data_IF_436014349219
#
_entry.id   IF_436014349219
#
_cell.length_a   1.000
_cell.length_b   1.000
_cell.length_c   1.000
_cell.angle_alpha   90.00
_cell.angle_beta   90.00
_cell.angle_gamma   90.00
#
_symmetry.space_group_name_H-M   'P 1'
#
loop_
_entity.id
_entity.type
_entity.pdbx_description
1 polymer ?
#
# COMPACT_ATOMS: atom_id res chain seq x y z
N UNK A 1 7.63 17.22 23.05
CA UNK A 1 6.65 16.87 23.10
C UNK A 1 5.67 17.87 22.33
N UNK A 2 4.38 17.81 21.79
CA UNK A 2 3.12 18.28 21.61
C UNK A 2 2.72 19.65 22.61
N UNK A 3 2.88 20.68 22.07
CA UNK A 3 2.06 21.74 23.04
C UNK A 3 1.02 22.21 22.50
N UNK A 4 -0.72 21.24 23.18
CA UNK A 4 -1.83 21.46 22.72
C UNK A 4 -2.30 23.02 22.86
N UNK A 5 -1.57 23.20 24.21
CA UNK A 5 -2.83 24.92 24.27
C UNK A 5 -2.12 25.73 23.37
N UNK A 6 -0.71 25.39 23.03
CA UNK A 6 -0.01 26.94 22.36
C UNK A 6 -0.46 26.46 20.99
N UNK A 7 -1.77 25.37 20.15
CA UNK A 7 -1.86 25.44 19.08
C UNK A 7 -1.43 24.45 18.59
N UNK A 8 -1.02 23.39 19.13
CA UNK A 8 -0.58 21.63 18.75
C UNK A 8 1.45 22.41 18.41
N UNK A 9 1.86 23.10 18.70
CA UNK A 9 3.24 23.48 18.45
C UNK A 9 4.16 22.24 18.57
N UNK A 10 4.76 21.75 18.07
CA UNK A 10 6.02 20.34 18.09
C UNK A 10 7.05 20.63 18.60
N UNK A 11 7.64 20.56 19.50
CA UNK A 11 8.98 20.69 20.00
C UNK A 11 10.10 19.52 19.10
N UNK A 12 10.21 19.85 17.90
CA UNK A 12 11.52 18.75 17.69
C UNK A 12 12.92 18.54 18.40
N UNK A 13 13.34 17.58 18.34
CA UNK A 13 14.84 17.26 18.88
C UNK A 13 15.54 16.26 17.93
N UNK A 14 16.68 16.80 17.97
CA UNK A 14 17.67 15.79 17.12
C UNK A 14 17.88 14.47 17.42
N UNK A 15 17.40 13.27 16.87
CA UNK A 15 17.60 12.04 17.16
C UNK A 15 19.13 11.45 17.62
N UNK A 16 18.96 11.24 18.72
CA UNK A 16 20.58 10.56 19.63
C UNK A 16 21.36 9.65 18.51
N UNK A 17 22.91 10.23 18.50
CA UNK A 17 23.64 9.77 17.16
C UNK A 17 23.34 10.39 15.59
N UNK A 18 23.01 11.01 15.85
CA UNK A 18 22.78 11.98 14.38
C UNK A 18 23.76 13.48 14.40
N UNK A 19 23.95 13.64 15.84
CA UNK A 19 24.60 15.11 15.68
C UNK A 19 25.92 15.16 14.93
N UNK A 20 26.67 14.16 14.66
CA UNK A 20 27.85 13.84 13.99
C UNK A 20 27.51 14.53 11.99
N UNK A 21 26.32 13.75 11.80
CA UNK A 21 25.82 14.03 10.45
C UNK A 21 25.58 15.56 10.20
N UNK A 22 24.64 16.32 11.55
CA UNK A 22 24.12 17.95 11.40
C UNK A 22 25.47 18.47 11.42
N UNK A 23 26.21 17.93 12.04
CA UNK A 23 27.75 19.20 12.29
C UNK A 23 28.37 18.98 10.97
N UNK A 24 28.23 17.45 10.09
CA UNK A 24 29.13 17.58 8.90
C UNK A 24 28.35 18.58 7.86
N UNK A 25 26.87 18.41 7.97
CA UNK A 25 25.80 19.12 7.48
C UNK A 25 26.07 20.56 7.06
N UNK A 26 26.33 21.16 7.93
CA UNK A 26 26.50 22.65 8.33
C UNK A 26 27.67 23.27 8.01
N UNK A 27 28.80 22.04 8.54
CA UNK A 27 30.29 22.41 7.77
C UNK A 27 30.16 22.36 6.17
N UNK A 28 29.60 21.47 5.44
CA UNK A 28 29.46 21.34 4.09
C UNK A 28 28.99 23.11 2.92
N UNK A 29 28.07 22.58 4.52
CA UNK A 29 26.96 24.10 3.69
C UNK A 29 27.59 25.48 3.80
N UNK A 30 28.31 25.66 4.39
CA UNK A 30 29.34 27.12 4.70
C UNK A 30 30.84 26.69 4.04
N UNK A 31 30.61 26.44 3.44
CA UNK A 31 31.59 25.70 2.43
C UNK A 31 30.70 26.02 0.48
N UNK A 32 30.00 25.56 0.42
CA UNK A 32 28.85 25.84 -0.55
C UNK A 32 28.55 27.24 -1.11
N UNK A 33 28.67 27.28 -2.01
CA UNK A 33 27.80 28.51 -3.03
C UNK A 33 26.52 28.34 -2.95
N UNK A 34 25.97 27.05 -2.97
CA UNK A 34 24.63 27.14 -3.09
C UNK A 34 24.07 25.54 -2.41
N UNK A 35 23.12 25.16 -1.56
CA UNK A 35 22.35 24.01 -1.34
C UNK A 35 21.36 23.16 -2.43
N UNK A 36 21.74 22.59 -2.48
CA UNK A 36 20.23 21.72 -3.16
C UNK A 36 19.72 20.62 -2.21
N UNK A 37 18.57 20.70 -1.97
CA UNK A 37 17.58 19.92 -0.75
C UNK A 37 16.81 19.39 -2.44
N UNK A 38 17.44 17.68 -2.26
CA UNK A 38 16.60 16.85 -3.27
C UNK A 38 16.29 15.63 -2.34
N UNK A 39 15.44 15.85 -1.70
CA UNK A 39 14.85 14.22 -1.18
C UNK A 39 13.75 14.18 -1.60
N UNK A 40 13.14 13.03 -1.81
CA UNK A 40 11.46 12.55 -2.49
C UNK A 40 10.33 13.36 -2.62
N UNK A 41 9.80 13.58 -4.34
CA UNK A 41 8.92 14.56 -4.04
C UNK A 41 7.68 14.44 -3.49
N UNK A 42 7.67 13.75 -2.37
CA UNK A 42 6.37 13.97 -1.59
C UNK A 42 6.71 14.56 0.01
N UNK A 43 5.41 14.21 0.79
CA UNK A 43 5.60 14.91 1.95
C UNK A 43 6.35 14.75 3.07
N UNK A 44 6.97 13.57 2.99
CA UNK A 44 7.96 13.14 4.07
C UNK A 44 9.28 13.77 3.34
N UNK A 45 9.49 13.32 1.99
CA UNK A 45 10.63 14.09 1.64
C UNK A 45 10.70 15.64 1.83
N UNK A 46 9.51 16.37 1.62
CA UNK A 46 9.36 17.98 1.62
C UNK A 46 9.53 18.26 3.32
N UNK A 47 9.05 17.75 4.00
CA UNK A 47 9.10 17.93 5.48
C UNK A 47 10.56 17.63 6.19
N UNK A 48 11.83 16.63 5.45
CA UNK A 48 12.82 16.47 5.66
C UNK A 48 13.33 17.61 4.38
N UNK A 49 13.24 17.97 3.65
CA UNK A 49 13.85 19.24 3.01
C UNK A 49 13.55 20.37 4.32
N UNK A 50 12.60 20.44 4.71
CA UNK A 50 12.37 21.87 5.45
C UNK A 50 13.02 21.72 6.93
N UNK A 51 12.88 20.53 7.48
CA UNK A 51 13.83 20.41 8.89
C UNK A 51 15.47 20.44 8.54
N UNK A 52 15.97 20.06 7.41
CA UNK A 52 17.34 20.44 6.73
C UNK A 52 17.89 21.69 6.71
N UNK A 53 16.98 22.33 6.06
CA UNK A 53 17.05 24.25 5.40
C UNK A 53 16.43 24.88 6.98
N UNK A 54 15.66 24.03 7.91
CA UNK A 54 16.13 24.97 9.13
C UNK A 54 17.09 24.73 9.96
N UNK A 55 17.87 23.40 9.83
CA UNK A 55 19.18 23.07 10.35
C UNK A 55 20.30 24.40 10.38
N UNK A 56 20.21 24.17 8.45
CA UNK A 56 22.06 24.88 8.30
C UNK A 56 21.38 26.00 7.49
N UNK A 57 20.03 26.93 7.42
CA UNK A 57 19.72 28.59 6.88
C UNK A 57 20.75 29.63 7.43
N UNK A 58 21.55 29.24 8.90
CA UNK A 58 21.94 30.15 9.32
C UNK A 58 23.53 30.06 9.31
N UNK A 59 23.66 29.08 8.26
CA UNK A 59 25.21 28.96 7.71
C UNK A 59 24.97 29.44 6.42
N UNK A 60 24.07 28.77 5.46
CA UNK A 60 23.61 29.07 4.19
C UNK A 60 22.82 29.73 3.63
N UNK A 61 22.24 30.48 3.07
CA UNK A 61 21.16 31.22 2.93
C UNK A 61 20.67 31.01 1.20
N UNK A 62 21.60 30.48 0.69
CA UNK A 62 21.72 29.93 -0.65
C UNK A 62 21.17 28.37 -0.88
N UNK A 63 19.54 28.16 -0.40
CA UNK A 63 18.98 26.94 0.14
C UNK A 63 18.00 26.81 -1.76
N UNK A 64 17.79 25.55 -2.24
CA UNK A 64 17.17 25.44 -3.51
C UNK A 64 16.59 24.14 -3.27
N UNK A 65 15.28 23.91 -3.55
CA UNK A 65 14.60 22.50 -3.62
C UNK A 65 14.34 21.67 -4.86
N UNK A 66 14.67 20.96 -5.14
CA UNK A 66 15.32 19.87 -6.31
C UNK A 66 14.15 18.72 -6.24
N UNK A 67 13.24 18.62 -7.15
CA UNK A 67 12.85 17.42 -7.31
C UNK A 67 12.20 16.35 -8.50
N UNK A 68 12.36 15.26 -8.11
CA UNK A 68 12.31 14.34 -9.28
C UNK A 68 11.88 13.42 -8.83
N UNK A 69 11.32 12.75 -10.64
CA UNK A 69 10.26 10.85 -10.01
C UNK A 69 11.45 10.17 -10.50
N UNK A 70 12.46 10.16 -11.11
CA UNK A 70 13.10 9.61 -11.43
C UNK A 70 14.82 9.83 -11.38
N UNK A 71 16.09 8.55 -11.33
CA UNK A 71 17.57 9.21 -11.21
C UNK A 71 18.01 8.95 -12.35
N UNK A 72 17.29 9.63 -13.02
CA UNK A 72 18.24 9.40 -14.69
C UNK A 72 18.75 10.87 -15.17
N UNK A 73 19.82 10.57 -15.93
CA UNK A 73 20.46 11.84 -16.39
C UNK A 73 19.87 13.29 -16.43
N UNK A 74 18.83 12.81 -17.68
CA UNK A 74 18.04 14.13 -17.87
C UNK A 74 17.31 14.50 -16.66
N UNK A 75 16.17 13.58 -16.00
CA UNK A 75 15.56 14.31 -14.72
C UNK A 75 16.26 15.01 -13.74
N UNK A 76 17.52 14.70 -13.47
CA UNK A 76 18.27 15.26 -12.33
C UNK A 76 18.66 16.56 -13.22
N UNK A 77 19.16 16.53 -14.20
CA UNK A 77 19.80 17.92 -14.68
C UNK A 77 18.75 18.94 -15.06
N UNK A 78 17.65 18.23 -15.36
CA UNK A 78 16.03 19.16 -15.91
C UNK A 78 15.72 20.03 -14.75
N UNK A 79 16.02 18.90 -13.04
CA UNK A 79 15.25 19.41 -12.04
C UNK A 79 16.36 20.57 -11.18
N UNK A 80 18.02 20.37 -11.47
CA UNK A 80 19.12 21.32 -11.09
C UNK A 80 18.57 22.57 -11.33
N UNK A 81 18.26 22.51 -13.26
CA UNK A 81 18.05 23.66 -13.50
C UNK A 81 16.48 24.57 -13.50
N UNK A 82 15.99 24.00 -12.71
CA UNK A 82 14.32 24.48 -12.37
C UNK A 82 14.01 24.00 -10.97
N UNK A 83 14.93 24.96 -9.89
CA UNK A 83 14.37 24.57 -9.01
C UNK A 83 13.15 24.90 -8.35
N UNK A 84 12.57 24.70 -7.27
CA UNK A 84 11.41 25.13 -6.56
C UNK A 84 11.69 25.73 -5.33
N UNK A 85 11.08 26.58 -4.23
CA UNK A 85 10.51 26.99 -3.37
C UNK A 85 10.55 25.61 -2.70
N UNK A 86 10.35 25.51 -1.11
CA UNK A 86 10.24 24.60 0.05
C UNK A 86 8.14 24.27 -0.49
N UNK A 87 7.99 23.37 -0.62
CA UNK A 87 6.28 23.58 -0.37
C UNK A 87 5.38 23.80 1.08
N UNK A 88 5.11 24.25 1.46
CA UNK A 88 4.95 24.46 3.26
C UNK A 88 3.63 24.13 3.64
N UNK A 89 2.74 23.84 2.76
CA UNK A 89 1.35 23.15 3.02
C UNK A 89 1.24 21.67 2.70
N UNK A 90 2.32 20.96 2.07
CA UNK A 90 2.94 19.35 2.35
C UNK A 90 3.62 19.23 3.66
N UNK A 91 4.57 20.16 3.95
CA UNK A 91 5.46 20.20 5.04
C UNK A 91 3.97 20.33 6.44
N UNK A 92 3.38 21.07 6.47
CA UNK A 92 1.99 20.96 7.24
C UNK A 92 1.37 19.90 7.32
N UNK A 93 1.02 19.40 6.09
CA UNK A 93 0.30 17.99 6.29
C UNK A 93 1.22 17.11 6.79
N UNK A 94 2.46 16.83 6.31
CA UNK A 94 3.05 16.10 7.49
C UNK A 94 3.28 16.21 9.00
N UNK A 95 3.43 17.07 9.06
CA UNK A 95 3.18 17.61 10.44
C UNK A 95 2.00 17.23 11.32
N UNK A 96 0.85 18.09 10.54
CA UNK A 96 -0.67 17.87 11.08
C UNK A 96 -0.46 16.09 11.00
N UNK A 97 -0.51 15.36 10.07
CA UNK A 97 -0.36 13.35 10.43
C UNK A 97 0.60 13.09 11.45
N UNK A 98 1.91 13.49 11.70
CA UNK A 98 2.82 13.37 12.83
C UNK A 98 2.39 13.58 14.12
N UNK A 99 1.76 15.12 14.25
CA UNK A 99 1.03 14.94 15.42
C UNK A 99 -0.16 14.51 15.93
N UNK A 100 -1.23 14.25 14.71
CA UNK A 100 -2.49 13.59 15.20
C UNK A 100 -2.06 11.81 15.87
N UNK A 101 -0.61 11.49 14.49
CA UNK A 101 -0.32 10.12 15.31
C UNK A 101 0.13 9.90 15.93
N UNK A 102 0.50 10.99 16.76
CA UNK A 102 1.29 11.19 18.16
C UNK A 102 0.46 11.37 19.36
N UNK A 103 -0.79 12.24 19.17
CA UNK A 103 -1.82 12.00 20.29
C UNK A 103 -2.60 10.81 20.48
N UNK A 104 -3.04 10.35 18.89
CA UNK A 104 -3.86 9.28 19.34
C UNK A 104 -3.20 7.90 19.93
N UNK A 105 -1.62 7.83 19.87
CA UNK A 105 -1.25 6.52 19.98
C UNK A 105 -0.63 7.18 21.08
N UNK A 106 -0.09 8.02 22.17
CA UNK A 106 0.11 8.68 23.47
C UNK A 106 -1.11 8.06 24.76
N UNK A 107 -2.53 8.80 23.78
CA UNK A 107 -3.32 8.87 24.74
C UNK A 107 -4.38 7.41 24.75
N UNK A 108 -4.38 6.97 23.35
CA UNK A 108 -4.97 5.33 23.64
C UNK A 108 -4.40 4.54 24.16
N UNK A 109 -2.99 4.10 23.68
CA UNK A 109 -2.19 3.45 24.05
C UNK A 109 -2.74 3.11 26.01
N UNK A 110 -2.17 4.63 26.36
CA UNK A 110 -2.62 4.38 28.01
C UNK A 110 -3.49 3.96 28.40
N UNK A 111 -4.69 3.83 27.60
CA UNK A 111 -5.96 3.36 28.35
C UNK A 111 -6.11 1.93 28.34
N UNK A 112 -5.47 1.77 27.05
CA UNK A 112 -5.43 -0.07 25.99
C UNK A 112 -4.09 -0.83 27.87
N UNK A 113 -3.36 0.02 27.83
CA UNK A 113 -2.20 -0.58 28.93
C UNK A 113 -3.31 -0.97 29.93
N UNK A 114 -4.13 -0.25 30.36
CA UNK A 114 -5.00 -0.05 31.42
C UNK A 114 -6.18 -1.46 32.19
N UNK A 115 -6.88 -1.52 30.56
CA UNK A 115 -7.87 -2.20 30.31
C UNK A 115 -7.75 -3.59 29.63
N UNK A 116 -6.44 -3.55 28.82
CA UNK A 116 -6.00 -5.48 27.87
C UNK A 116 -5.05 -5.68 28.28
N UNK A 117 -4.10 -4.92 28.61
CA UNK A 117 -2.45 -5.52 28.47
C UNK A 117 -1.84 -4.49 28.18
N UNK A 118 -0.47 -4.39 29.41
CA UNK A 118 0.62 -3.26 29.56
C UNK A 118 1.56 -3.81 28.15
N UNK A 119 2.49 -2.75 27.59
CA UNK A 119 2.92 -3.04 26.26
C UNK A 119 2.48 -3.35 24.49
N UNK A 120 0.42 -2.95 25.03
CA UNK A 120 0.21 -2.81 23.72
C UNK A 120 0.09 -1.11 22.76
N UNK A 121 0.39 -1.31 21.86
CA UNK A 121 0.11 0.10 21.16
C UNK A 121 -1.02 -0.03 20.81
N UNK A 122 -1.69 1.55 20.42
CA UNK A 122 -2.64 2.01 19.47
C UNK A 122 -2.34 2.49 18.67
N UNK A 123 -2.97 2.54 17.22
CA UNK A 123 -2.40 3.50 16.01
C UNK A 123 -3.59 3.39 15.13
N UNK A 124 -3.67 5.04 15.41
CA UNK A 124 -5.07 5.12 13.95
C UNK A 124 -5.25 4.34 13.29
N UNK A 125 -4.42 4.13 12.40
CA UNK A 125 -4.23 3.44 11.06
C UNK A 125 -4.63 1.79 11.07
N UNK A 126 -3.27 1.19 12.11
CA UNK A 126 -3.55 -0.08 12.58
C UNK A 126 -4.29 -0.97 13.01
N UNK A 127 -5.44 0.24 14.12
CA UNK A 127 -6.56 -1.02 14.63
C UNK A 127 -7.70 -0.31 13.76
N UNK A 128 -7.85 0.00 12.93
CA UNK A 128 -9.17 -0.17 11.58
C UNK A 128 -8.43 -1.43 10.86
N UNK A 129 -7.26 -1.22 10.39
CA UNK A 129 -6.39 -2.96 9.69
C UNK A 129 -6.87 -4.03 10.52
N UNK A 130 -6.24 -4.29 11.59
CA UNK A 130 -6.55 -5.17 12.40
C UNK A 130 -8.05 -5.25 12.50
N UNK A 131 -8.73 -4.70 12.44
CA UNK A 131 -10.74 -4.76 12.66
C UNK A 131 -10.65 -5.47 11.44
N UNK A 132 -11.00 -4.60 10.65
CA UNK A 132 -10.95 -5.99 8.76
C UNK A 132 -10.90 -7.18 8.97
N UNK A 133 -9.35 -7.35 9.39
CA UNK A 133 -9.24 -9.15 9.67
C UNK A 133 -10.16 -9.68 10.48
N UNK A 134 -10.12 -8.70 11.88
CA UNK A 134 -10.79 -10.23 13.05
C UNK A 134 -12.54 -9.70 12.20
N UNK A 135 -13.37 -8.73 11.51
CA UNK A 135 -14.56 -8.67 11.00
C UNK A 135 -14.72 -10.06 10.05
N UNK A 136 -13.45 -10.36 8.89
CA UNK A 136 -13.47 -11.43 8.71
C UNK A 136 -13.29 -12.54 9.42
N UNK A 137 -12.45 -12.99 10.24
CA UNK A 137 -12.50 -14.16 11.19
C UNK A 137 -14.05 -14.22 11.93
N UNK A 138 -14.70 -13.20 11.97
CA UNK A 138 -15.73 -13.38 12.38
C UNK A 138 -16.60 -13.90 12.09
N UNK A 139 -16.89 -13.81 10.52
CA UNK A 139 -17.75 -14.18 9.98
C UNK A 139 -16.99 -15.44 9.31
N UNK A 140 -15.78 -16.14 8.91
CA UNK A 140 -15.27 -17.29 9.30
C UNK A 140 -16.34 -18.20 10.18
N UNK A 141 -15.74 -18.08 11.51
CA UNK A 141 -16.44 -18.53 12.35
C UNK A 141 -17.59 -18.86 12.79
N UNK A 142 -18.82 -18.13 12.28
CA UNK A 142 -20.23 -18.22 12.00
C UNK A 142 -20.56 -18.53 10.86
N UNK A 143 -19.44 -18.79 9.66
CA UNK A 143 -20.30 -19.44 8.75
C UNK A 143 -20.58 -21.06 9.09
N UNK A 144 -22.03 -21.46 8.67
CA UNK A 144 -22.34 -22.62 8.85
C UNK A 144 -22.15 -22.85 7.00
N UNK A 145 -21.78 -24.03 6.92
CA UNK A 145 -21.34 -24.50 5.94
C UNK A 145 -23.00 -25.62 5.73
N UNK A 146 -23.46 -25.19 4.38
CA UNK A 146 -24.45 -26.59 3.76
C UNK A 146 -23.66 -27.01 2.82
N UNK A 147 -24.78 -28.45 2.85
CA UNK A 147 -23.76 -29.45 1.49
C UNK A 147 -24.79 -29.63 0.82
N UNK A 148 -24.31 -29.15 -0.92
CA UNK A 148 -25.18 -29.96 -1.99
C UNK A 148 -24.38 -30.04 -2.57
N UNK A 149 -24.92 -31.09 -3.32
CA UNK A 149 -23.95 -31.74 -4.83
C UNK A 149 -23.92 -31.07 -5.88
N UNK A 150 -22.68 -31.09 -7.01
CA UNK A 150 -22.63 -30.16 -8.31
C UNK A 150 -22.79 -31.32 -9.19
N UNK A 151 -23.60 -31.42 -10.02
CA UNK A 151 -23.93 -32.91 -10.74
C UNK A 151 -22.96 -32.52 -11.90
N UNK A 152 -22.38 -33.47 -12.63
CA UNK A 152 -21.06 -32.94 -13.83
C UNK A 152 -21.73 -34.03 -15.06
N UNK A 153 -21.42 -33.77 -15.98
CA UNK A 153 -22.04 -34.92 -17.33
C UNK A 153 -20.45 -34.47 -18.65
N UNK A 154 -19.97 -35.44 -18.32
CA UNK A 154 -18.49 -35.20 -20.05
C UNK A 154 -19.39 -36.15 -21.23
N UNK A 155 -19.55 -35.47 -22.25
CA UNK A 155 -20.19 -35.45 -23.19
C UNK A 155 -19.68 -35.64 -24.51
N UNK A 156 -19.41 -36.10 -25.75
CA UNK A 156 -18.50 -36.23 -26.96
C UNK A 156 -19.76 -35.95 -27.76
N UNK A 157 -19.62 -35.45 -28.79
CA UNK A 157 -20.64 -35.02 -29.91
C UNK A 157 -19.50 -34.93 -31.26
N UNK A 158 -19.29 -36.09 -31.85
CA UNK A 158 -19.05 -35.97 -33.13
C UNK A 158 -17.07 -35.83 -33.14
N UNK A 159 -17.27 -34.40 -32.80
CA UNK A 159 -15.56 -33.74 -32.63
C UNK A 159 -15.46 -33.11 -31.43
N UNK A 160 -16.20 -32.82 -30.67
CA UNK A 160 -16.26 -32.31 -29.23
C UNK A 160 -16.55 -33.11 -27.90
N UNK A 161 -15.47 -32.87 -27.04
CA UNK A 161 -15.80 -33.33 -25.65
C UNK A 161 -16.96 -31.75 -24.88
N UNK A 162 -17.44 -32.41 -24.39
CA UNK A 162 -18.10 -31.20 -23.48
C UNK A 162 -18.42 -31.45 -21.88
N UNK A 163 -18.23 -30.56 -21.60
CA UNK A 163 -18.13 -30.50 -19.52
C UNK A 163 -19.03 -30.06 -19.44
N UNK A 164 -20.04 -30.29 -18.72
CA UNK A 164 -21.43 -29.82 -18.56
C UNK A 164 -21.84 -29.64 -17.04
N UNK A 165 -21.96 -28.99 -16.30
CA UNK A 165 -22.43 -28.79 -15.04
C UNK A 165 -24.04 -28.54 -15.15
N UNK A 166 -24.84 -29.15 -14.32
CA UNK A 166 -26.26 -29.05 -13.88
C UNK A 166 -26.31 -27.54 -13.70
N UNK A 167 -27.42 -26.81 -13.91
CA UNK A 167 -27.94 -25.68 -13.13
C UNK A 167 -28.21 -26.38 -11.77
N UNK A 168 -29.09 -27.12 -11.04
CA UNK A 168 -29.60 -27.62 -10.00
C UNK A 168 -28.55 -28.03 -9.14
N UNK A 169 -28.61 -27.41 -7.73
CA UNK A 169 -27.08 -28.09 -7.06
C UNK A 169 -28.21 -28.34 -5.73
N UNK A 170 -28.56 -29.69 -5.81
CA UNK A 170 -29.51 -30.05 -4.73
C UNK A 170 -28.79 -30.30 -3.32
N UNK A 171 -29.68 -30.71 -2.52
CA UNK A 171 -28.37 -30.47 -0.76
C UNK A 171 -28.70 -31.69 -0.51
N UNK A 172 -30.02 -32.44 -1.06
CA UNK A 172 -30.12 -33.89 -0.78
C UNK A 172 -29.52 -34.97 -1.41
N UNK A 173 -28.96 -36.22 -1.65
CA UNK A 173 -28.09 -36.95 -2.27
C UNK A 173 -29.59 -37.45 -3.26
N UNK A 174 -30.25 -37.81 -2.41
CA UNK A 174 -31.69 -38.56 -3.34
C UNK A 174 -32.00 -38.08 -4.19
N UNK A 175 -32.54 -36.39 -4.23
CA UNK A 175 -32.60 -35.46 -5.33
C UNK A 175 -31.10 -35.46 -6.34
N UNK A 176 -30.17 -35.70 -6.22
CA UNK A 176 -29.01 -35.36 -6.89
C UNK A 176 -28.90 -36.88 -7.35
N UNK A 177 -29.31 -37.64 -7.22
CA UNK A 177 -29.10 -39.81 -7.61
C UNK A 177 -30.54 -39.13 -8.65
N UNK A 178 -31.27 -39.31 -8.16
CA UNK A 178 -32.75 -38.66 -9.36
C UNK A 178 -32.35 -37.94 -10.67
N UNK A 179 -31.89 -37.03 -10.20
CA UNK A 179 -31.73 -36.04 -12.18
C UNK A 179 -30.31 -36.58 -12.26
N UNK A 180 -29.35 -37.14 -11.79
CA UNK A 180 -27.92 -38.37 -12.72
C UNK A 180 -28.85 -39.56 -13.61
N UNK A 181 -30.04 -40.24 -12.78
CA UNK A 181 -30.60 -41.06 -13.35
C UNK A 181 -31.42 -40.88 -14.58
N UNK A 182 -32.17 -39.56 -14.45
CA UNK A 182 -32.76 -38.86 -15.52
C UNK A 182 -31.66 -38.46 -16.56
N UNK A 183 -30.67 -38.07 -16.48
CA UNK A 183 -29.79 -37.27 -17.62
C UNK A 183 -28.88 -39.09 -17.88
N UNK A 184 -28.88 -39.94 -17.38
CA UNK A 184 -28.10 -41.19 -17.45
C UNK A 184 -29.51 -41.75 -18.92
N UNK A 185 -30.13 -41.72 -18.93
CA UNK A 185 -31.47 -42.16 -19.38
C UNK A 185 -32.14 -42.06 -20.91
N UNK A 186 -31.83 -40.68 -20.24
CA UNK A 186 -32.05 -39.55 -21.65
C UNK A 186 -30.99 -38.96 -22.85
N UNK A 187 -31.78 -38.68 -24.05
CA UNK A 187 -31.07 -38.57 -25.07
C UNK A 187 -30.62 -37.15 -24.18
N UNK A 188 -29.21 -36.63 -24.73
CA UNK A 188 -29.36 -34.68 -24.45
C UNK A 188 -29.03 -34.01 -26.39
N UNK A 189 -29.80 -33.23 -26.23
CA UNK A 189 -29.62 -31.88 -27.16
C UNK A 189 -29.41 -30.60 -26.92
N UNK A 190 -28.59 -30.32 -27.77
CA UNK A 190 -28.27 -28.43 -27.32
C UNK A 190 -29.16 -27.24 -27.45
N UNK A 191 -29.97 -26.99 -26.48
CA UNK A 191 -30.99 -25.80 -26.86
C UNK A 191 -30.86 -24.70 -26.85
N UNK A 192 -29.40 -23.92 -26.63
CA UNK A 192 -28.82 -22.96 -26.96
C UNK A 192 -27.34 -22.76 -26.89
N UNK A 193 -26.52 -22.08 -28.14
CA UNK A 193 -25.43 -21.65 -27.80
C UNK A 193 -25.21 -20.44 -28.22
N UNK A 194 -24.43 -19.74 -27.14
CA UNK A 194 -23.93 -18.35 -27.54
C UNK A 194 -23.08 -18.00 -27.64
N UNK A 195 -22.35 -17.19 -28.51
CA UNK A 195 -21.07 -16.62 -28.48
C UNK A 195 -21.16 -15.01 -28.85
N UNK A 196 -20.27 -14.75 -27.79
CA UNK A 196 -19.27 -13.13 -27.84
C UNK A 196 -18.04 -12.85 -27.83
N UNK A 197 -17.96 -12.06 -28.65
CA UNK A 197 -16.90 -11.52 -28.80
C UNK A 197 -16.26 -10.76 -27.06
N UNK A 198 -15.40 -11.36 -27.03
CA UNK A 198 -14.57 -10.91 -25.66
C UNK A 198 -13.11 -10.08 -25.47
N UNK A 199 -13.54 -8.88 -25.45
CA UNK A 199 -11.99 -7.86 -25.65
C UNK A 199 -11.52 -7.68 -23.99
N UNK A 200 -10.68 -8.06 -24.21
CA UNK A 200 -9.25 -7.98 -22.43
C UNK A 200 -8.48 -6.60 -23.14
N UNK A 201 -8.25 -5.91 -22.87
CA UNK A 201 -7.80 -4.37 -22.45
C UNK A 201 -6.30 -4.47 -21.71
N UNK A 202 -5.24 -4.21 -21.94
CA UNK A 202 -4.17 -4.27 -21.22
C UNK A 202 -4.35 -3.76 -19.56
N UNK A 203 -3.75 -4.10 -18.32
CA UNK A 203 -3.70 -3.57 -17.28
C UNK A 203 -3.31 -2.35 -17.31
N UNK A 204 -3.27 -1.56 -16.27
CA UNK A 204 -2.81 -0.02 -16.20
C UNK A 204 -1.15 -0.62 -15.96
N UNK A 205 -0.45 0.99 -16.01
CA UNK A 205 0.89 0.59 -15.14
C UNK A 205 0.45 0.40 -13.62
N UNK A 206 1.72 -0.14 -13.05
CA UNK A 206 1.73 -0.25 -11.74
C UNK A 206 1.86 1.03 -11.31
N UNK A 207 0.98 1.34 -9.31
CA UNK A 207 0.68 1.84 -8.44
C UNK A 207 1.60 0.86 -7.74
N UNK A 208 1.65 1.71 -6.16
CA UNK A 208 2.76 0.98 -5.33
C UNK A 208 1.73 -0.04 -4.78
N UNK A 209 0.34 0.07 -4.89
CA UNK A 209 -0.89 -0.54 -4.40
C UNK A 209 -1.03 -2.07 -5.26
N UNK A 210 -1.31 -1.90 -6.66
CA UNK A 210 -1.24 -2.74 -7.88
C UNK A 210 0.51 -3.46 -7.85
N UNK A 211 1.82 -3.02 -7.71
CA UNK A 211 2.64 -3.76 -7.18
C UNK A 211 2.87 -4.76 -6.17
N UNK A 212 2.52 -3.91 -4.84
CA UNK A 212 2.41 -5.01 -4.20
C UNK A 212 1.32 -6.51 -3.61
N UNK A 213 0.38 -5.97 -4.64
CA UNK A 213 -0.67 -7.21 -5.13
C UNK A 213 -0.13 -8.04 -5.67
N UNK A 214 0.21 -7.34 -6.89
CA UNK A 214 0.68 -8.87 -7.71
C UNK A 214 2.28 -9.28 -7.35
N UNK A 215 3.04 -8.80 -6.66
CA UNK A 215 4.47 -9.02 -5.92
C UNK A 215 3.93 -10.16 -4.98
N UNK A 216 3.00 -10.13 -4.50
CA UNK A 216 2.43 -10.83 -3.22
C UNK A 216 1.96 -12.30 -4.07
N UNK A 217 1.00 -12.30 -5.29
CA UNK A 217 0.10 -13.27 -5.91
C UNK A 217 1.39 -14.22 -6.15
N UNK A 218 2.18 -13.33 -7.11
CA UNK A 218 3.27 -13.81 -8.28
C UNK A 218 4.78 -14.74 -7.79
N UNK A 219 4.97 -13.60 -6.99
CA UNK A 219 6.09 -13.76 -6.52
C UNK A 219 6.51 -14.02 -5.22
N UNK A 220 5.31 -14.17 -4.10
CA UNK A 220 4.81 -14.59 -2.64
C UNK A 220 6.31 -13.36 -1.57
N UNK A 221 6.34 -12.53 -2.44
CA UNK A 221 7.01 -11.49 -1.50
C UNK A 221 5.90 -10.70 -0.77
N UNK A 222 6.21 -10.43 0.52
CA UNK A 222 5.89 -9.13 1.26
C UNK A 222 5.42 -8.35 0.58
N UNK A 223 4.89 -7.21 1.63
CA UNK A 223 4.87 -6.04 1.14
C UNK A 223 5.92 -5.09 1.52
N UNK A 224 6.61 -5.21 2.79
CA UNK A 224 8.08 -4.91 2.72
C UNK A 224 8.78 -5.08 2.59
N UNK A 225 8.85 -6.20 1.60
CA UNK A 225 10.13 -7.09 1.46
C UNK A 225 10.19 -6.56 -0.46
N UNK A 226 9.10 -5.99 -0.61
CA UNK A 226 8.40 -5.47 -2.52
C UNK A 226 8.41 -4.21 -2.31
N UNK A 227 8.48 -3.41 -1.31
CA UNK A 227 8.94 -1.78 -1.17
C UNK A 227 10.49 -2.29 -0.97
N UNK A 228 11.16 -2.80 -0.26
CA UNK A 228 12.69 -2.82 0.06
C UNK A 228 13.30 -3.42 -1.35
N UNK A 229 12.94 -3.98 -2.47
CA UNK A 229 13.36 -4.46 -3.70
C UNK A 229 13.12 -2.67 -4.26
N UNK A 230 11.92 -2.47 -4.61
CA UNK A 230 11.39 -1.00 -5.65
C UNK A 230 12.11 -0.04 -5.42
N UNK A 231 12.50 0.68 -3.70
CA UNK A 231 13.54 1.28 -3.10
C UNK A 231 14.57 1.08 -3.91
N UNK A 232 15.53 0.21 -3.60
CA UNK A 232 17.17 -0.44 -4.30
C UNK A 232 16.87 -0.19 -5.94
N UNK A 233 16.02 -0.54 -6.22
CA UNK A 233 15.77 0.01 -8.32
C UNK A 233 15.47 1.17 -8.15
N UNK A 234 14.55 2.24 -7.33
CA UNK A 234 14.82 3.09 -7.73
C UNK A 234 15.75 3.90 -7.62
N UNK A 235 16.18 4.12 -6.48
CA UNK A 235 17.86 4.20 -6.22
C UNK A 235 19.20 3.83 -7.33
N UNK A 236 18.65 2.97 -7.59
CA UNK A 236 19.68 2.12 -9.06
C UNK A 236 18.79 2.97 -10.42
N UNK A 237 18.39 4.00 -10.01
CA UNK A 237 17.67 4.51 -11.70
C UNK A 237 16.65 3.43 -12.72
N UNK A 238 16.52 2.28 -11.97
CA UNK A 238 15.42 1.17 -12.84
C UNK A 238 14.14 1.38 -13.26
N UNK A 239 14.06 1.52 -11.76
CA UNK A 239 12.13 2.39 -12.11
C UNK A 239 12.25 3.60 -11.24
N UNK A 240 10.48 4.62 -11.74
CA UNK A 240 9.93 5.48 -10.90
C UNK A 240 9.26 5.35 -9.84
#
# INVERSE_FOLDING_TARGET
>A
AVDVEAGFVPHYIISPGKEKIITGLRMAAKKAKAVLLASDPDREGEAIAWHVSELIKDTNKNLKRVVFNEITEGAVKEAILHPREIDLNLKEAQEARRILDRLVGYDLSGLIWKKVRYGLSAGRVQSPALRIVMEREREIRAFVPVNYFVLTAEMTSKSYNLSLVCTEEPHQKTEAERIKSVGEANKWQITASKETEAKRSPKPPFTTSTLQQVASTRLGFSPSRTMGAAQKLYEAGHIS
#
